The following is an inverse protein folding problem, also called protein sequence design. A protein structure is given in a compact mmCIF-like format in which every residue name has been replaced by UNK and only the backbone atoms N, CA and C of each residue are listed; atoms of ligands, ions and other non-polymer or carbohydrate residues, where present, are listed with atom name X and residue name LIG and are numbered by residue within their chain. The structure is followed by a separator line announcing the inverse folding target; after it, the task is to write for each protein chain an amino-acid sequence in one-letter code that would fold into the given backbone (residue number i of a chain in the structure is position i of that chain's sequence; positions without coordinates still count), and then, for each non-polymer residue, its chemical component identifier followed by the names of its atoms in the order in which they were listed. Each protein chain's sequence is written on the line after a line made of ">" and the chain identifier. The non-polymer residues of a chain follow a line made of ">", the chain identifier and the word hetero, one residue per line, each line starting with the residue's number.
data_IF_795417625499
#
_entry.id   IF_795417625499
#
_cell.length_a   1.000
_cell.length_b   1.000
_cell.length_c   1.000
_cell.angle_alpha   90.00
_cell.angle_beta   90.00
_cell.angle_gamma   90.00
#
_symmetry.space_group_name_H-M   'P 1'
#
loop_
_entity.id
_entity.type
_entity.pdbx_description
1 polymer ?
#
# COMPACT_ATOMS: atom_id res chain seq x y z
N UNK A 1 22.64 5.22 -4.55
CA UNK A 1 23.60 5.04 -3.42
C UNK A 1 22.71 5.50 -1.94
N UNK A 2 21.98 4.62 -1.33
CA UNK A 2 21.35 4.98 0.00
C UNK A 2 21.91 5.14 0.74
N UNK A 3 21.91 6.20 1.66
CA UNK A 3 22.23 5.72 3.17
C UNK A 3 21.30 4.92 4.07
N UNK A 4 22.36 3.71 4.50
CA UNK A 4 21.38 3.17 5.43
C UNK A 4 21.32 3.54 6.61
N UNK A 5 20.35 3.79 7.38
CA UNK A 5 20.22 4.52 8.80
C UNK A 5 19.57 3.90 9.98
N UNK A 6 20.11 2.91 10.30
CA UNK A 6 19.95 2.01 11.41
C UNK A 6 21.22 1.92 11.99
N UNK A 7 21.52 2.32 13.12
CA UNK A 7 22.00 1.43 14.43
C UNK A 7 23.14 2.64 15.63
N UNK A 8 22.08 2.97 15.86
CA UNK A 8 22.35 3.63 17.42
C UNK A 8 20.99 4.05 18.45
N UNK A 9 20.60 2.90 19.11
CA UNK A 9 19.78 3.13 19.87
C UNK A 9 20.07 2.82 21.61
N UNK A 10 20.98 3.95 22.32
CA UNK A 10 21.76 3.63 23.57
C UNK A 10 19.87 4.61 24.22
N UNK A 11 19.64 3.09 25.23
CA UNK A 11 18.57 3.06 25.72
C UNK A 11 18.98 4.93 26.68
N UNK A 12 18.13 5.57 26.76
CA UNK A 12 18.53 6.84 27.41
C UNK A 12 17.16 6.94 27.77
N UNK A 13 17.04 6.60 29.19
CA UNK A 13 15.72 6.94 30.17
C UNK A 13 16.44 8.30 30.65
N UNK A 14 16.05 9.49 30.30
CA UNK A 14 16.45 10.65 31.04
C UNK A 14 15.44 11.52 30.32
N UNK A 15 14.44 12.22 30.69
CA UNK A 15 13.65 13.18 30.79
C UNK A 15 14.28 13.89 29.72
N UNK A 16 14.15 14.60 28.69
CA UNK A 16 15.24 15.96 27.73
C UNK A 16 15.15 17.38 28.64
N UNK A 17 16.32 16.74 29.53
CA UNK A 17 16.53 18.14 30.09
C UNK A 17 16.99 19.13 29.34
N UNK A 18 15.73 19.84 29.07
CA UNK A 18 16.07 21.13 28.11
C UNK A 18 17.28 22.31 28.53
N UNK A 19 18.36 21.70 28.60
CA UNK A 19 19.78 22.37 29.02
C UNK A 19 19.44 24.19 28.32
N UNK A 20 18.98 25.17 29.42
CA UNK A 20 18.85 26.33 29.43
C UNK A 20 19.77 26.61 28.50
N UNK A 21 19.63 27.67 27.17
CA UNK A 21 20.99 27.89 26.71
C UNK A 21 21.12 29.17 27.57
N UNK A 22 22.48 29.31 27.68
CA UNK A 22 22.96 30.46 28.64
C UNK A 22 22.59 31.56 28.22
N UNK A 23 22.77 32.61 28.53
CA UNK A 23 22.37 34.23 28.39
C UNK A 23 23.77 34.38 27.42
N UNK A 24 24.97 34.01 27.41
CA UNK A 24 26.25 34.19 26.83
C UNK A 24 26.57 33.62 25.76
N UNK A 25 25.27 32.15 25.79
CA UNK A 25 26.20 31.48 24.40
C UNK A 25 26.01 32.24 22.88
N UNK A 26 27.15 31.97 22.44
CA UNK A 26 27.66 32.77 21.34
C UNK A 26 26.51 32.54 20.06
N UNK A 27 26.01 31.46 19.91
CA UNK A 27 24.82 31.12 19.01
C UNK A 27 23.52 31.95 19.48
N UNK A 28 23.36 32.68 20.55
CA UNK A 28 21.81 33.28 20.74
C UNK A 28 21.95 34.72 19.85
N UNK A 29 22.97 35.19 19.33
CA UNK A 29 22.17 36.38 17.85
C UNK A 29 22.46 35.69 17.21
N UNK A 30 22.68 34.28 16.19
CA UNK A 30 22.71 33.87 14.98
C UNK A 30 21.10 32.64 15.02
N UNK A 31 20.86 32.08 16.47
CA UNK A 31 20.15 31.59 16.45
C UNK A 31 18.44 31.31 15.83
N UNK A 32 17.73 32.90 15.29
CA UNK A 32 16.82 32.89 14.00
C UNK A 32 17.55 32.83 12.92
N UNK A 33 18.36 33.50 12.51
CA UNK A 33 19.17 33.11 10.93
C UNK A 33 19.43 31.59 10.86
N UNK A 34 19.52 30.58 11.89
CA UNK A 34 19.66 29.89 11.89
C UNK A 34 18.76 28.73 11.62
N UNK A 35 17.34 29.25 12.38
CA UNK A 35 16.34 28.71 12.47
C UNK A 35 15.60 29.29 11.10
N UNK A 36 15.79 30.11 10.56
CA UNK A 36 14.92 30.62 9.38
C UNK A 36 15.96 29.70 8.21
N UNK A 37 17.21 29.72 8.18
CA UNK A 37 17.78 28.56 7.10
C UNK A 37 17.44 27.37 6.71
N UNK A 38 16.86 26.84 8.19
CA UNK A 38 16.77 25.73 8.18
C UNK A 38 15.34 25.22 8.01
N UNK A 39 14.37 26.25 7.62
CA UNK A 39 13.01 26.00 7.52
C UNK A 39 13.39 26.17 6.02
N UNK A 40 14.06 27.13 5.38
CA UNK A 40 14.12 27.24 4.11
C UNK A 40 14.67 25.73 3.26
N UNK A 41 15.86 25.14 3.59
CA UNK A 41 16.35 23.55 3.51
C UNK A 41 15.39 22.81 3.85
N UNK A 42 14.35 23.16 4.72
CA UNK A 42 13.37 21.81 5.12
C UNK A 42 12.24 22.07 3.91
N UNK A 43 11.61 23.30 3.45
CA UNK A 43 11.20 23.62 2.24
C UNK A 43 11.39 23.16 1.08
N UNK A 44 12.94 22.88 0.51
CA UNK A 44 13.22 22.46 -0.30
C UNK A 44 13.69 20.98 -0.19
N UNK A 45 13.45 20.56 1.04
CA UNK A 45 13.24 18.58 1.03
C UNK A 45 11.73 18.39 0.58
N UNK A 46 10.85 19.13 1.02
CA UNK A 46 9.46 18.90 1.09
C UNK A 46 9.11 18.95 -0.20
N UNK A 47 9.21 20.17 -1.04
CA UNK A 47 9.23 20.14 -2.79
C UNK A 47 9.85 18.97 -3.57
N UNK A 48 11.17 19.01 -3.10
CA UNK A 48 11.94 17.52 -3.70
C UNK A 48 11.24 16.28 -3.27
N UNK A 49 10.83 15.87 -1.91
CA UNK A 49 9.69 14.75 -2.33
C UNK A 49 8.61 14.66 -2.71
N UNK A 50 7.85 16.08 -3.01
CA UNK A 50 6.42 16.06 -3.26
C UNK A 50 6.81 15.83 -5.43
N UNK A 51 8.14 15.76 -5.57
CA UNK A 51 8.24 15.92 -6.73
C UNK A 51 8.25 14.77 -7.22
N UNK A 52 9.08 14.37 -6.62
CA UNK A 52 9.64 12.69 -6.53
C UNK A 52 8.18 11.61 -6.08
N UNK A 53 7.49 11.86 -5.65
CA UNK A 53 6.32 11.25 -5.74
C UNK A 53 5.42 11.28 -6.69
N UNK A 54 5.64 12.52 -6.92
CA UNK A 54 4.85 12.78 -8.60
C UNK A 54 4.75 11.94 -9.82
N UNK A 55 6.38 11.89 -9.88
CA UNK A 55 7.23 10.95 -10.38
C UNK A 55 6.99 9.58 -10.42
N UNK A 56 7.41 9.30 -9.56
CA UNK A 56 6.72 7.76 -8.83
C UNK A 56 4.92 7.18 -9.22
N UNK A 57 4.07 7.70 -8.94
CA UNK A 57 2.74 7.77 -9.31
C UNK A 57 2.62 8.07 -10.88
N UNK A 58 3.52 8.40 -11.49
CA UNK A 58 2.97 8.92 -13.15
C UNK A 58 3.40 6.70 -13.81
N UNK A 59 5.28 7.07 -13.31
CA UNK A 59 5.46 5.73 -13.38
C UNK A 59 4.36 4.09 -12.84
N UNK A 60 3.99 4.60 -11.42
CA UNK A 60 2.89 3.30 -11.02
C UNK A 60 2.10 3.20 -11.70
N UNK A 61 1.25 3.96 -12.75
CA UNK A 61 0.02 4.08 -13.37
C UNK A 61 0.47 3.32 -14.64
N UNK A 62 1.65 3.70 -14.80
CA UNK A 62 2.19 3.10 -16.28
C UNK A 62 2.72 1.73 -16.29
N UNK A 63 2.87 1.41 -15.04
CA UNK A 63 3.16 -0.23 -14.19
C UNK A 63 1.91 -1.25 -14.34
N UNK A 64 1.16 -0.72 -14.17
CA UNK A 64 -0.11 -1.63 -13.61
C UNK A 64 -0.70 -2.10 -14.87
N UNK A 65 -1.00 -1.42 -16.45
CA UNK A 65 -0.94 -2.77 -17.39
C UNK A 65 -0.43 -3.67 -17.33
N UNK A 66 1.35 -3.27 -17.01
CA UNK A 66 2.33 -4.42 -17.12
C UNK A 66 2.07 -5.48 -15.72
N UNK A 67 1.68 -5.26 -14.73
CA UNK A 67 1.40 -5.82 -13.49
C UNK A 67 0.10 -6.82 -13.88
N UNK A 68 -0.95 -6.33 -14.94
CA UNK A 68 -2.02 -6.97 -15.19
C UNK A 68 -1.81 -8.43 -16.08
N UNK A 69 -0.68 -7.73 -17.54
CA UNK A 69 -0.25 -9.11 -17.57
C UNK A 69 0.26 -10.23 -17.46
N UNK A 70 1.42 -9.38 -16.32
CA UNK A 70 1.79 -10.76 -15.34
C UNK A 70 1.02 -11.62 -14.71
N UNK A 71 -0.13 -10.97 -14.24
CA UNK A 71 -1.15 -11.83 -13.44
C UNK A 71 -1.74 -12.63 -14.45
N UNK A 72 -2.22 -12.19 -16.08
CA UNK A 72 -2.68 -13.12 -16.67
C UNK A 72 -1.82 -14.16 -17.05
N UNK A 73 -0.11 -14.17 -17.18
CA UNK A 73 0.76 -15.17 -16.99
C UNK A 73 0.79 -16.06 -15.96
N UNK A 74 0.96 -15.16 -14.57
CA UNK A 74 1.25 -16.17 -13.41
C UNK A 74 -0.27 -17.17 -13.70
N UNK A 75 -1.18 -16.42 -13.54
CA UNK A 75 -2.12 -17.84 -13.76
C UNK A 75 -2.34 -18.89 -14.16
N UNK A 76 -1.61 -18.75 -15.40
CA UNK A 76 -1.25 -20.38 -15.65
C UNK A 76 -0.32 -21.08 -15.34
N UNK A 77 0.24 -20.57 -14.37
CA UNK A 77 1.34 -21.78 -13.74
C UNK A 77 1.25 -21.52 -12.46
N UNK A 78 0.68 -22.83 -12.21
CA UNK A 78 0.06 -23.44 -10.92
C UNK A 78 1.14 -23.49 -9.49
N UNK A 79 0.73 -22.98 -8.75
CA UNK A 79 1.61 -22.91 -7.76
C UNK A 79 2.89 -22.14 -8.01
N UNK A 80 2.78 -21.18 -8.73
CA UNK A 80 3.87 -19.76 -8.79
C UNK A 80 4.12 -19.02 -7.38
N UNK A 81 3.20 -18.72 -6.89
CA UNK A 81 3.64 -17.93 -5.65
C UNK A 81 3.97 -18.59 -4.38
N UNK A 82 3.54 -20.04 -4.41
CA UNK A 82 4.14 -20.77 -3.91
C UNK A 82 5.39 -21.08 -3.38
N UNK A 83 5.73 -21.40 -4.84
CA UNK A 83 7.29 -22.27 -5.34
C UNK A 83 8.12 -20.36 -5.17
N UNK A 84 7.40 -19.50 -5.35
CA UNK A 84 8.54 -18.03 -5.07
C UNK A 84 8.39 -17.78 -3.61
N UNK A 85 7.59 -17.71 -2.91
CA UNK A 85 7.53 -16.76 -1.50
C UNK A 85 8.80 -18.20 -0.86
N UNK A 86 8.82 -19.67 -0.78
CA UNK A 86 9.80 -20.74 -0.09
C UNK A 86 10.80 -20.50 -0.87
N UNK A 87 11.56 -20.02 -1.70
CA UNK A 87 12.33 -20.02 -1.89
C UNK A 87 13.27 -18.60 -1.86
N UNK A 88 12.48 -17.56 -1.62
CA UNK A 88 13.20 -16.46 -0.30
C UNK A 88 13.76 -17.18 0.66
N UNK A 89 15.17 -16.68 0.77
CA UNK A 89 16.50 -17.05 2.37
C UNK A 89 15.34 -16.88 3.58
N UNK A 90 14.69 -15.24 3.35
CA UNK A 90 13.80 -15.29 5.02
C UNK A 90 12.40 -16.26 5.02
N UNK A 91 11.76 -17.08 4.17
CA UNK A 91 10.86 -17.75 3.95
C UNK A 91 11.13 -19.16 3.97
N UNK A 92 12.51 -19.39 3.50
CA UNK A 92 12.51 -21.05 3.48
C UNK A 92 12.30 -22.16 5.17
N UNK A 93 12.09 -21.38 6.09
CA UNK A 93 11.98 -22.31 7.37
C UNK A 93 10.76 -22.11 7.59
N UNK A 94 9.52 -22.25 6.66
CA UNK A 94 8.23 -21.76 7.21
C UNK A 94 7.58 -23.78 7.05
N UNK A 95 6.77 -23.82 8.03
CA UNK A 95 6.51 -25.23 8.30
C UNK A 95 5.57 -25.62 6.82
N UNK A 96 5.55 -26.79 6.77
CA UNK A 96 5.04 -27.62 5.50
C UNK A 96 3.60 -27.56 5.25
N UNK A 97 2.99 -27.77 6.15
CA UNK A 97 1.48 -27.05 6.38
C UNK A 97 1.45 -25.64 5.42
N UNK A 98 2.15 -25.03 5.34
CA UNK A 98 2.02 -23.23 4.86
C UNK A 98 1.85 -24.07 3.34
N UNK A 99 2.98 -24.93 2.67
CA UNK A 99 3.27 -25.08 1.58
C UNK A 99 1.74 -25.45 0.86
N UNK A 100 1.38 -26.18 1.33
CA UNK A 100 -0.03 -26.73 0.80
C UNK A 100 -1.01 -25.81 1.00
N UNK A 101 -1.47 -24.60 1.86
CA UNK A 101 -2.43 -23.61 1.80
C UNK A 101 -1.67 -22.50 0.61
N UNK A 102 -0.83 -22.66 0.69
CA UNK A 102 -0.06 -21.54 -0.66
C UNK A 102 0.01 -22.35 -1.68
N UNK A 103 0.06 -23.51 -2.21
CA UNK A 103 -0.41 -24.45 -3.46
C UNK A 103 -1.90 -23.77 -3.99
N UNK A 104 -2.81 -23.37 -3.06
CA UNK A 104 -4.20 -22.52 -3.56
C UNK A 104 -3.98 -21.62 -3.32
N UNK A 105 -2.92 -20.87 -3.50
CA UNK A 105 -3.07 -18.59 -3.36
C UNK A 105 -2.81 -19.04 -4.92
N UNK A 106 -3.98 -18.33 -5.76
CA UNK A 106 -4.01 -17.69 -7.22
C UNK A 106 -3.28 -16.65 -7.48
N UNK A 107 -3.74 -15.68 -6.87
CA UNK A 107 -3.07 -14.00 -6.69
C UNK A 107 -2.92 -13.29 -5.42
N UNK A 108 -1.40 -12.77 -5.85
CA UNK A 108 -0.57 -11.84 -5.09
C UNK A 108 -0.95 -10.27 -5.45
N UNK A 109 -1.55 -9.61 -4.57
CA UNK A 109 -2.06 -8.39 -5.26
C UNK A 109 -0.90 -6.96 -4.33
N UNK A 110 -0.31 -6.19 -4.59
CA UNK A 110 0.13 -5.26 -3.99
C UNK A 110 -0.28 -3.97 -4.62
N UNK A 111 -0.71 -3.29 -3.38
CA UNK A 111 -0.95 -1.63 -3.57
C UNK A 111 -0.12 -1.08 -2.66
N UNK A 112 1.21 -0.53 -3.65
CA UNK A 112 2.19 0.22 -2.41
C UNK A 112 2.00 1.27 -2.68
N UNK A 113 3.07 2.39 -2.21
CA UNK A 113 2.90 3.95 -1.81
C UNK A 113 1.47 4.71 -1.80
N UNK A 114 0.57 3.75 -0.69
CA UNK A 114 -0.97 4.15 -0.95
C UNK A 114 -0.95 5.81 -0.37
N UNK A 115 0.04 6.53 0.52
CA UNK A 115 0.07 7.75 0.95
C UNK A 115 1.31 8.02 0.48
N UNK A 116 1.74 9.12 1.30
CA UNK A 116 3.38 9.91 1.14
C UNK A 116 4.40 9.39 2.06
N UNK A 117 3.52 8.48 2.80
CA UNK A 117 4.85 7.41 3.77
C UNK A 117 5.00 6.35 3.72
N UNK A 118 4.45 5.69 2.78
CA UNK A 118 5.11 4.65 1.89
C UNK A 118 4.16 3.26 2.76
N UNK A 119 2.94 4.15 2.79
CA UNK A 119 1.62 2.72 3.60
C UNK A 119 1.34 1.78 2.23
N UNK A 120 1.42 0.42 2.46
CA UNK A 120 0.89 -0.64 1.27
C UNK A 120 -0.37 -1.28 2.05
N UNK A 121 -0.74 -2.21 1.31
CA UNK A 121 -1.78 -3.20 1.34
C UNK A 121 -1.47 -4.06 0.16
N UNK A 122 -1.27 -5.73 0.83
CA UNK A 122 -0.85 -7.06 0.41
C UNK A 122 -2.29 -7.89 0.27
N UNK A 123 -3.04 -7.91 -0.75
CA UNK A 123 -4.09 -9.36 -0.65
C UNK A 123 -3.60 -10.63 -1.38
N UNK A 124 -3.68 -11.23 -0.71
CA UNK A 124 -3.44 -12.79 -0.92
C UNK A 124 -5.22 -13.30 -1.05
N UNK A 125 -5.55 -14.21 -2.56
CA UNK A 125 -6.23 -14.58 -2.76
C UNK A 125 -6.03 -16.10 -3.10
N UNK A 126 -6.94 -17.11 -2.96
CA UNK A 126 -7.30 -18.33 -2.91
C UNK A 126 -7.98 -19.00 -3.77
N UNK A 127 -8.03 -19.68 -4.41
CA UNK A 127 -9.11 -20.51 -5.35
C UNK A 127 -9.64 -21.40 -4.18
N UNK A 128 -11.03 -21.86 -4.83
CA UNK A 128 -11.86 -22.72 -3.99
C UNK A 128 -11.20 -23.92 -3.10
N UNK A 129 -10.04 -24.36 -3.53
CA UNK A 129 -9.18 -25.79 -2.70
C UNK A 129 -9.12 -25.07 -1.38
N UNK A 130 -8.83 -23.97 -0.79
CA UNK A 130 -8.64 -23.41 -0.06
C UNK A 130 -9.26 -23.65 1.10
N UNK A 131 -10.95 -23.67 1.05
CA UNK A 131 -12.06 -23.85 2.03
C UNK A 131 -11.85 -24.74 2.89
N UNK A 132 -10.91 -25.61 2.19
CA UNK A 132 -10.47 -27.07 3.20
C UNK A 132 -9.68 -26.84 4.31
N UNK A 133 -8.82 -25.96 4.14
CA UNK A 133 -8.42 -25.13 5.45
C UNK A 133 -8.11 -23.96 6.02
N UNK A 134 -9.14 -22.92 5.07
CA UNK A 134 -9.59 -21.53 5.96
C UNK A 134 -11.03 -21.17 5.04
N UNK A 135 -11.45 -19.76 6.51
CA UNK A 135 -12.18 -19.01 5.53
C UNK A 135 -11.66 -17.55 6.20
N UNK A 136 -11.64 -16.51 5.58
CA UNK A 136 -12.46 -16.42 3.99
C UNK A 136 -10.65 -17.05 3.17
N UNK A 137 -11.56 -16.95 1.93
CA UNK A 137 -10.31 -16.90 0.84
C UNK A 137 -9.71 -15.52 0.27
N UNK A 138 -10.04 -15.05 0.62
CA UNK A 138 -8.98 -13.68 0.49
C UNK A 138 -8.54 -12.80 2.10
N UNK A 139 -7.23 -12.89 2.07
CA UNK A 139 -6.80 -12.27 3.00
C UNK A 139 -5.77 -10.84 2.64
N UNK A 140 -6.11 -9.84 3.36
CA UNK A 140 -5.82 -8.47 3.00
C UNK A 140 -5.29 -8.09 4.44
N UNK A 141 -3.81 -7.46 4.31
CA UNK A 141 -3.18 -6.73 5.50
C UNK A 141 -3.00 -5.36 4.92
N UNK A 142 -3.72 -4.22 5.56
CA UNK A 142 -2.78 -3.16 5.27
C UNK A 142 -2.44 -2.46 6.42
N UNK A 143 -1.23 -2.29 6.07
CA UNK A 143 -0.27 -1.40 7.06
C UNK A 143 0.02 0.16 6.34
N UNK A 144 0.22 1.13 7.62
CA UNK A 144 0.32 2.59 7.25
C UNK A 144 0.94 3.12 7.62
N UNK A 145 1.74 3.69 8.02
CA UNK A 145 3.08 4.53 8.68
C UNK A 145 2.82 6.29 9.23
N UNK A 146 2.63 6.26 10.06
CA UNK A 146 2.58 7.63 11.14
C UNK A 146 3.82 8.18 11.45
N UNK A 147 4.09 8.90 11.52
CA UNK A 147 5.52 9.59 12.23
C UNK A 147 6.69 8.34 12.45
N UNK A 148 6.66 7.39 11.30
CA UNK A 148 7.44 6.86 11.74
C UNK A 148 7.47 5.21 12.45
N UNK A 149 6.03 5.31 12.87
CA UNK A 149 5.61 4.26 13.59
C UNK A 149 4.78 3.21 12.12
N UNK A 150 4.66 2.47 12.85
CA UNK A 150 4.11 1.32 11.49
C UNK A 150 2.93 0.86 12.41
N UNK A 151 1.36 0.71 11.80
CA UNK A 151 0.15 0.81 12.50
C UNK A 151 -0.43 -0.09 11.07
N UNK A 152 -1.09 -0.92 11.87
CA UNK A 152 -1.98 -2.43 11.28
C UNK A 152 -3.06 -1.22 10.98
N UNK A 153 -4.04 -1.51 9.87
CA UNK A 153 -5.31 -0.60 9.90
C UNK A 153 -6.67 -1.79 9.29
N UNK A 154 -5.81 -2.59 8.48
CA UNK A 154 -6.80 -3.52 8.12
C UNK A 154 -6.03 -5.37 8.24
N UNK A 155 -6.28 -5.76 9.05
CA UNK A 155 -5.76 -7.30 8.70
C UNK A 155 -6.79 -8.10 9.18
N UNK A 156 -6.95 -9.33 7.81
CA UNK A 156 -8.06 -10.19 7.37
C UNK A 156 -7.96 -11.29 8.88
N UNK A 157 -8.83 -11.93 9.62
CA UNK A 157 -8.57 -12.94 10.62
C UNK A 157 -9.18 -13.91 10.52
N UNK A 158 -8.07 -14.55 10.11
CA UNK A 158 -8.36 -16.41 9.54
C UNK A 158 -9.18 -17.38 10.46
N UNK A 159 -9.61 -17.54 9.78
CA UNK A 159 -10.77 -18.80 10.55
C UNK A 159 -9.95 -20.23 9.84
N UNK A 160 -9.39 -20.98 11.00
CA UNK A 160 -8.99 -22.31 10.56
C UNK A 160 -10.10 -23.25 10.75
N UNK A 161 -9.66 -24.07 9.69
CA UNK A 161 -10.80 -25.68 10.03
C UNK A 161 -9.86 -26.78 11.07
N UNK A 162 -11.08 -27.53 11.02
CA UNK A 162 -10.80 -28.01 12.60
C UNK A 162 -9.35 -28.95 11.77
N UNK A 163 -8.27 -29.07 12.98
CA UNK A 163 -6.85 -29.49 12.73
C UNK A 163 -5.95 -28.60 11.36
N UNK A 164 -6.29 -28.00 10.58
CA UNK A 164 -6.17 -26.88 9.17
C UNK A 164 -4.88 -26.04 9.98
N UNK A 165 -5.17 -25.54 11.11
CA UNK A 165 -4.29 -24.60 11.50
C UNK A 165 -2.45 -24.87 11.23
N UNK A 166 -1.91 -24.02 10.57
CA UNK A 166 -0.69 -24.41 10.29
C UNK A 166 0.54 -23.32 11.64
N UNK A 167 0.11 -22.67 12.51
CA UNK A 167 0.47 -21.62 13.87
C UNK A 167 0.61 -23.08 14.68
N UNK A 168 -0.26 -23.93 14.51
CA UNK A 168 -0.21 -25.22 15.71
C UNK A 168 0.72 -26.62 15.11
N UNK A 169 1.01 -26.73 14.13
CA UNK A 169 1.69 -27.28 13.77
C UNK A 169 3.46 -26.82 14.09
N UNK A 170 3.83 -25.09 14.30
CA UNK A 170 5.34 -24.88 14.53
C UNK A 170 5.25 -25.65 16.15
N UNK A 171 4.25 -25.70 17.17
CA UNK A 171 5.03 -26.41 18.33
C UNK A 171 4.70 -27.34 18.40
N UNK A 172 4.61 -28.31 17.33
CA UNK A 172 4.90 -29.64 16.72
C UNK A 172 6.05 -30.29 16.55
N UNK A 173 6.28 -29.41 15.70
CA UNK A 173 7.97 -29.17 14.30
C UNK A 173 9.00 -28.59 15.98
N UNK A 174 8.65 -28.43 17.08
CA UNK A 174 10.07 -27.98 17.90
C UNK A 174 10.24 -29.03 18.88
N UNK A 175 9.53 -30.01 19.09
CA UNK A 175 10.25 -31.12 19.96
C UNK A 175 10.51 -32.13 19.18
N UNK A 176 11.54 -32.04 18.01
CA UNK A 176 12.20 -32.34 17.36
C UNK A 176 13.39 -32.09 17.02
N UNK A 177 14.56 -31.71 17.51
CA UNK A 177 15.51 -31.75 17.15
C UNK A 177 16.21 -30.23 17.80
N UNK A 178 17.66 -31.09 18.45
CA UNK A 178 18.62 -30.25 19.08
C UNK A 178 19.78 -29.43 17.88
N UNK A 179 19.04 -29.12 16.91
CA UNK A 179 19.83 -28.45 15.46
C UNK A 179 19.43 -27.80 14.72
N UNK A 180 18.01 -28.12 14.25
CA UNK A 180 17.55 -27.15 13.15
C UNK A 180 16.89 -25.73 13.82
N UNK A 181 16.62 -24.67 12.83
CA UNK A 181 16.29 -23.31 12.86
C UNK A 181 14.94 -23.79 13.35
N UNK A 182 14.27 -23.09 14.00
CA UNK A 182 12.97 -22.96 14.76
C UNK A 182 12.05 -22.54 13.25
N UNK A 183 11.45 -23.75 12.80
CA UNK A 183 10.51 -23.10 12.36
C UNK A 183 9.33 -22.20 12.37
N UNK A 184 8.19 -21.82 11.68
CA UNK A 184 7.38 -20.92 11.84
C UNK A 184 6.17 -20.84 10.77
N UNK A 185 4.65 -19.99 10.76
CA UNK A 185 3.79 -20.38 9.85
C UNK A 185 4.28 -18.81 9.66
N UNK A 186 3.90 -18.67 7.96
CA UNK A 186 3.89 -17.40 7.41
C UNK A 186 2.37 -16.85 7.53
N UNK A 187 1.40 -17.43 8.38
CA UNK A 187 0.08 -16.81 8.06
C UNK A 187 -0.06 -16.38 9.49
N UNK A 188 1.47 -16.20 10.49
CA UNK A 188 1.40 -15.74 12.14
C UNK A 188 1.61 -14.08 11.59
N UNK A 189 1.97 -14.03 10.13
CA UNK A 189 2.12 -12.32 9.89
C UNK A 189 0.93 -11.94 9.91
N UNK A 190 -0.17 -12.38 9.34
CA UNK A 190 -1.65 -12.14 9.44
C UNK A 190 -2.21 -11.97 11.03
N UNK A 191 -1.56 -10.63 11.80
CA UNK A 191 -1.85 -10.04 12.99
C UNK A 191 -1.80 -8.66 12.66
N UNK A 192 -2.62 -8.16 13.80
CA UNK A 192 -2.35 -6.48 14.46
C UNK A 192 -1.66 -6.87 15.57
N UNK A 193 -0.96 -7.60 16.18
CA UNK A 193 0.32 -7.30 17.00
C UNK A 193 1.53 -7.30 16.06
N UNK A 194 2.85 -6.46 16.92
CA UNK A 194 4.20 -6.37 16.75
C UNK A 194 4.39 -8.17 16.47
N UNK A 195 5.16 -8.68 15.25
CA UNK A 195 5.83 -9.60 15.14
C UNK A 195 7.61 -9.58 15.40
N UNK A 196 7.34 -10.36 16.87
CA UNK A 196 8.62 -10.47 17.14
C UNK A 196 9.26 -11.73 17.03
N UNK A 197 10.47 -11.65 16.13
CA UNK A 197 11.65 -13.29 15.89
C UNK A 197 11.10 -13.46 14.90
N UNK A 198 10.27 -12.68 13.47
CA UNK A 198 9.96 -13.40 12.47
C UNK A 198 10.12 -12.56 11.43
N UNK A 199 10.50 -12.26 10.31
CA UNK A 199 10.71 -11.81 8.73
C UNK A 199 9.02 -11.14 8.97
N UNK A 200 9.42 -10.23 8.60
CA UNK A 200 8.41 -9.11 7.72
C UNK A 200 8.07 -9.32 6.51
N UNK A 201 6.74 -10.42 6.26
CA UNK A 201 6.62 -10.64 4.86
C UNK A 201 5.80 -9.58 3.98
N UNK A 202 5.84 -8.61 4.51
CA UNK A 202 5.34 -7.28 3.66
C UNK A 202 6.42 -6.72 3.64
N UNK A 203 7.37 -6.28 3.85
CA UNK A 203 8.21 -5.89 3.44
C UNK A 203 9.24 -6.85 2.65
N UNK A 204 9.28 -7.94 2.53
CA UNK A 204 9.71 -8.94 1.75
C UNK A 204 9.00 -9.43 -0.01
N UNK A 205 7.98 -9.12 0.86
CA UNK A 205 7.33 -9.27 -0.72
C UNK A 205 7.50 -7.75 -1.51
N UNK A 206 7.10 -6.67 -0.91
CA UNK A 206 6.95 -5.36 -1.78
C UNK A 206 8.22 -4.68 -1.94
N UNK A 207 9.28 -4.99 -1.33
CA UNK A 207 11.23 -4.64 -1.55
C UNK A 207 11.92 -5.40 -2.51
N UNK A 208 11.50 -7.03 -2.21
CA UNK A 208 12.51 -7.68 -3.08
C UNK A 208 11.25 -8.91 -3.50
N UNK A 209 10.38 -9.65 -4.00
CA UNK A 209 9.75 -10.68 -4.60
C UNK A 209 8.91 -9.79 -5.45
N UNK A 210 8.48 -8.57 -5.30
CA UNK A 210 7.40 -8.14 -6.04
C UNK A 210 7.56 -7.82 -7.73
N UNK A 211 8.93 -7.09 -7.00
CA UNK A 211 9.75 -6.47 -8.41
C UNK A 211 10.26 -7.34 -9.02
N UNK A 212 10.69 -8.87 -9.33
CA UNK A 212 11.14 -9.82 -9.75
C UNK A 212 10.80 -10.98 -9.22
N UNK A 213 9.54 -11.78 -9.09
CA UNK A 213 9.08 -12.82 -9.00
C UNK A 213 9.77 -14.26 -9.67
N UNK A 214 9.83 -13.75 -10.54
CA UNK A 214 10.80 -15.28 -11.53
C UNK A 214 12.12 -15.34 -10.81
N UNK A 215 12.74 -14.61 -10.58
CA UNK A 215 14.49 -15.07 -9.90
C UNK A 215 13.59 -15.74 -8.61
N UNK A 216 13.31 -15.73 -7.75
CA UNK A 216 13.06 -16.16 -6.95
C UNK A 216 12.42 -18.28 -6.88
N UNK A 217 11.50 -17.47 -8.49
CA UNK A 217 10.69 -19.01 -8.46
C UNK A 217 11.32 -19.99 -8.79
N UNK A 218 12.40 -18.79 -9.79
CA UNK A 218 13.88 -20.10 -10.77
C UNK A 218 14.45 -20.67 -9.75
N UNK A 219 15.07 -20.00 -8.55
CA UNK A 219 15.96 -20.49 -7.80
C UNK A 219 17.43 -19.72 -8.16
N UNK A 220 17.40 -18.35 -8.95
CA UNK A 220 18.74 -18.00 -9.24
C UNK A 220 18.92 -16.99 -7.72
N UNK A 221 20.57 -17.61 -7.71
CA UNK A 221 21.24 -16.52 -6.70
C UNK A 221 21.63 -15.17 -7.06
N UNK A 222 21.82 -14.24 -6.57
CA UNK A 222 22.42 -13.17 -6.82
C UNK A 222 21.59 -12.48 -8.16
N UNK A 223 21.15 -10.98 -8.05
CA UNK A 223 20.86 -10.44 -9.03
C UNK A 223 21.12 -9.18 -9.02
N UNK A 224 22.27 -8.80 -8.94
CA UNK A 224 23.64 -7.59 -9.27
C UNK A 224 23.79 -7.28 -10.58
N UNK A 225 22.80 -8.18 -11.46
CA UNK A 225 23.10 -8.18 -13.14
C UNK A 225 22.04 -7.14 -13.32
N UNK A 226 20.94 -7.00 -13.06
CA UNK A 226 20.02 -6.27 -13.50
C UNK A 226 20.50 -4.30 -13.78
N UNK A 227 21.30 -4.27 -12.44
CA UNK A 227 22.18 -3.03 -12.35
C UNK A 227 23.28 -2.55 -13.81
N UNK A 228 23.79 -3.22 -14.20
CA UNK A 228 24.74 -2.92 -15.51
C UNK A 228 24.15 -2.94 -16.78
N UNK A 229 23.28 -2.91 -16.97
CA UNK A 229 22.43 -2.38 -18.49
C UNK A 229 21.36 -1.43 -18.83
N UNK A 230 21.66 -0.27 -17.50
CA UNK A 230 20.55 1.08 -17.55
C UNK A 230 21.85 1.82 -17.61
N UNK A 231 22.40 1.64 -18.67
CA UNK A 231 23.39 2.72 -19.45
C UNK A 231 22.74 2.74 -21.12
N UNK A 232 21.29 3.06 -21.16
CA UNK A 232 21.12 3.59 -22.25
C UNK A 232 21.15 4.98 -21.89
N UNK A 233 21.60 6.08 -22.80
CA UNK A 233 21.77 6.94 -22.91
C UNK A 233 20.36 7.82 -23.21
N UNK A 234 20.36 9.00 -21.94
CA UNK A 234 19.03 9.75 -22.17
C UNK A 234 19.58 10.69 -23.38
N UNK A 235 19.24 10.60 -24.21
CA UNK A 235 19.41 11.57 -25.45
C UNK A 235 18.23 12.64 -25.17
N UNK A 236 18.70 13.82 -24.91
CA UNK A 236 17.75 14.76 -24.50
C UNK A 236 17.89 15.34 -26.42
N UNK A 237 17.02 15.02 -27.05
CA UNK A 237 16.33 15.42 -28.20
C UNK A 237 15.48 16.65 -27.87
N UNK A 238 15.97 18.24 -27.39
CA UNK A 238 15.65 19.15 -27.41
C UNK A 238 15.70 19.92 -28.82
N UNK A 239 14.18 19.43 -29.21
CA UNK A 239 14.03 19.77 -30.95
C UNK A 239 12.94 20.80 -30.21
N UNK A 240 13.27 22.09 -30.35
CA UNK A 240 12.87 23.39 -30.48
C UNK A 240 11.81 23.66 -31.56
N UNK A 241 10.64 23.43 -31.56
CA UNK A 241 9.35 23.64 -32.89
C UNK A 241 9.67 24.82 -32.83
N UNK A 242 10.01 25.89 -33.16
CA UNK A 242 9.60 27.17 -33.79
C UNK A 242 8.99 27.39 -34.99
N UNK A 243 8.02 27.23 -34.97
CA UNK A 243 6.88 27.47 -36.36
C UNK A 243 6.40 28.73 -35.81
N UNK A 244 6.96 30.27 -35.52
CA UNK A 244 6.33 31.65 -36.76
C UNK A 244 6.25 31.17 -38.08
N UNK A 245 5.28 31.32 -38.51
CA UNK A 245 4.37 32.28 -39.50
C UNK A 245 2.95 32.06 -39.36
N UNK A 246 2.72 33.90 -39.56
CA UNK A 246 1.49 34.88 -39.31
C UNK A 246 1.45 34.48 -41.10
N UNK A 247 0.28 34.81 -40.93
CA UNK A 247 -0.61 35.49 -41.98
C UNK A 247 -2.05 35.90 -41.86
N UNK A 248 -2.17 37.08 -41.86
CA UNK A 248 -3.40 37.69 -41.68
C UNK A 248 -4.87 37.64 -42.42
N UNK A 249 -6.18 37.67 -42.38
CA UNK A 249 -7.30 38.52 -43.35
C UNK A 249 -7.88 37.45 -44.04
N UNK A 250 -9.19 37.17 -43.98
CA UNK A 250 -10.22 38.57 -43.58
C UNK A 250 -11.89 38.22 -43.55
N UNK A 251 -12.58 39.11 -43.10
CA UNK A 251 -13.84 39.31 -43.22
C UNK A 251 -15.01 38.54 -42.94
N UNK A 252 -15.66 38.37 -42.41
CA UNK A 252 -16.92 39.03 -41.74
C UNK A 252 -18.39 38.11 -42.72
N UNK A 253 -19.41 37.75 -42.09
CA UNK A 253 -20.84 38.42 -42.59
C UNK A 253 -21.86 37.42 -41.36
N UNK A 254 -22.71 38.60 -41.19
CA UNK A 254 -23.52 38.41 -40.03
C UNK A 254 -24.83 37.51 -39.85
N UNK A 255 -25.23 36.53 -39.01
CA UNK A 255 -26.71 36.75 -39.16
C UNK A 255 -27.33 36.88 -37.60
N UNK A 256 -28.53 37.42 -38.12
CA UNK A 256 -29.41 38.30 -36.69
C UNK A 256 -30.61 37.20 -36.44
N UNK A 257 -31.10 37.47 -35.30
CA UNK A 257 -32.33 36.68 -34.24
C UNK A 257 -33.18 36.50 -35.44
N UNK A 258 -33.89 35.16 -34.81
CA UNK A 258 -35.56 35.34 -35.11
C UNK A 258 -35.76 34.31 -33.81
N UNK A 259 -37.01 34.43 -32.97
CA UNK A 259 -37.67 34.02 -32.02
C UNK A 259 -38.58 33.20 -32.93
N UNK A 260 -38.82 31.73 -32.56
CA UNK A 260 -40.66 31.57 -32.00
C UNK A 260 -40.77 30.32 -31.14
N UNK A 261 -42.09 30.41 -30.25
CA UNK A 261 -42.24 29.63 -29.11
C UNK A 261 -43.48 28.35 -29.72
N UNK A 262 -43.45 27.04 -29.24
CA UNK A 262 -44.26 26.68 -28.70
C UNK A 262 -45.07 25.90 -27.61
N UNK A 263 -45.48 26.74 -27.01
CA UNK A 263 -46.58 26.51 -25.67
C UNK A 263 -47.96 25.47 -26.13
N UNK A 264 -47.74 24.16 -25.30
CA UNK A 264 -49.05 24.15 -24.97
C UNK A 264 -49.23 23.90 -23.18
N UNK A 265 -50.51 24.60 -22.85
CA UNK A 265 -50.69 24.59 -21.67
C UNK A 265 -51.77 23.33 -21.38
N UNK A 266 -52.22 22.78 -20.21
CA UNK A 266 -52.79 22.63 -19.95
C UNK A 266 -53.13 22.50 -18.64
N UNK A 267 -53.43 22.74 -17.22
CA UNK A 267 -54.56 23.43 -15.92
C UNK A 267 -55.02 21.78 -15.84
N UNK A 268 -55.11 21.55 -14.61
CA UNK A 268 -56.34 22.31 -13.78
C UNK A 268 -55.77 21.15 -12.41
N UNK A 269 -56.41 21.63 -11.12
CA UNK A 269 -56.87 22.80 -10.39
C UNK A 269 -56.49 22.08 -9.05
N UNK A 270 -56.52 23.51 -7.87
CA UNK A 270 -56.22 22.76 -6.07
C UNK A 270 -57.47 22.48 -5.61
N UNK A 271 -57.52 22.20 -5.15
CA UNK A 271 -58.04 22.29 -3.40
C UNK A 271 -57.57 21.90 -2.19
N UNK A 272 -57.66 22.54 -1.46
CA UNK A 272 -57.15 22.62 0.11
C UNK A 272 -58.70 21.95 0.91
N UNK A 273 -58.52 20.91 1.64
CA UNK A 273 -59.09 21.75 3.11
C UNK A 273 -59.13 20.11 4.05
N UNK A 274 -58.57 20.87 5.76
CA UNK A 274 -58.52 20.27 6.80
C UNK A 274 -59.66 19.08 6.99
N UNK A 275 -59.06 18.08 8.46
CA UNK A 275 -59.59 18.32 8.95
C UNK A 275 -59.00 17.08 10.29
N UNK A 276 -58.98 18.00 11.25
CA UNK A 276 -58.57 17.00 13.28
C UNK A 276 -59.41 16.30 13.37
N UNK A 277 -58.97 15.54 14.16
CA UNK A 277 -60.10 14.08 14.30
C UNK A 277 -59.09 13.64 15.49
N UNK A 278 -58.78 13.21 16.86
CA UNK A 278 -58.52 12.97 18.37
C UNK A 278 -58.58 10.74 17.60
N UNK A 279 -58.18 9.87 18.18
CA UNK A 279 -58.39 9.15 19.48
C UNK A 279 -57.71 8.89 19.89
N UNK A 280 -58.00 8.44 21.40
CA UNK A 280 -57.32 7.62 22.28
C UNK A 280 -56.44 6.56 22.31
N UNK A 281 -55.64 5.64 23.09
CA UNK A 281 -55.58 4.98 24.34
C UNK A 281 -54.89 3.77 23.96
N UNK A 282 -54.24 3.53 25.35
CA UNK A 282 -53.71 2.64 26.15
C UNK A 282 -52.44 2.11 25.56
N UNK A 283 -51.47 1.58 26.31
CA UNK A 283 -51.05 1.61 28.04
C UNK A 283 -51.23 -0.46 27.74
N UNK A 284 -49.65 -0.50 28.13
CA UNK A 284 -49.43 -1.47 29.05
C UNK A 284 -48.02 -2.02 29.02
N UNK A 285 -47.45 -1.19 30.53
CA UNK A 285 -46.43 -1.89 30.96
C UNK A 285 -46.30 -3.29 31.51
N UNK A 286 -45.19 -4.17 31.59
CA UNK A 286 -44.78 -4.34 33.05
C UNK A 286 -44.02 -5.10 32.80
N UNK A 287 -42.79 -4.46 33.70
CA UNK A 287 -41.99 -5.16 34.64
C UNK A 287 -41.66 -6.64 34.57
N UNK A 288 -40.15 -7.06 34.09
CA UNK A 288 -39.05 -7.60 35.11
C UNK A 288 -37.35 -7.76 34.85
#
# INVERSE_FOLDING_TARGET
>A
MKRDRSENSVENTTDPKHTKIDNDDPLIPFMKDFEDIQKDIEQLDIKCAHEQMNIQKQYDEKKKPLFEKRDEIIEKVPGFWANTLRKHPALSDIVPEDIDILNCLVKLDLKDNMDNNGSYKITFTFNEKAKEYMEPLTLVKHVTFDNNQEKVVECTRIKWKEGKNPIAAVSNNRSDLDNEMPKWSIFEWFTTEELQDKPDVGELIRREIWHNPLSYYLGLEDFDDFDEDFDEEFDDDDEEDDDEDDDEDDEDEEEEEEDEDDEKDDDDEKDDDDMDGDDDGKEDENDD
#
